data_IF_126975098219
#
_entry.id   IF_126975098219
#
_cell.length_a   1.000
_cell.length_b   1.000
_cell.length_c   1.000
_cell.angle_alpha   90.00
_cell.angle_beta   90.00
_cell.angle_gamma   90.00
#
_symmetry.space_group_name_H-M   'P 1'
#
loop_
_entity.id
_entity.type
_entity.pdbx_description
1 polymer ?
#
# COMPACT_ATOMS: atom_id res chain seq x y z
N UNK A 1 31.87 29.44 15.48
CA UNK A 1 30.73 28.46 13.67
C UNK A 1 30.67 26.96 14.34
N UNK A 2 31.95 26.89 14.40
CA UNK A 2 31.86 24.96 14.84
C UNK A 2 30.96 24.09 15.71
N UNK A 3 30.61 25.00 16.67
CA UNK A 3 30.22 24.49 18.06
C UNK A 3 28.47 24.42 17.85
N UNK A 4 27.86 25.17 17.03
CA UNK A 4 26.58 25.39 16.94
C UNK A 4 25.95 24.40 15.96
N UNK A 5 27.06 23.79 15.18
CA UNK A 5 26.68 22.79 14.25
C UNK A 5 26.70 21.14 14.86
N UNK A 6 27.56 21.30 16.10
CA UNK A 6 27.44 20.17 16.50
C UNK A 6 26.35 20.01 17.74
N UNK A 7 25.79 21.10 18.17
CA UNK A 7 24.94 21.52 19.13
C UNK A 7 23.34 21.03 18.13
N UNK A 8 23.29 21.09 16.78
CA UNK A 8 22.21 21.50 15.94
C UNK A 8 22.12 19.39 15.74
N UNK A 9 23.44 18.71 15.33
CA UNK A 9 23.12 17.53 15.02
C UNK A 9 23.01 16.57 16.01
N UNK A 10 23.61 16.78 17.29
CA UNK A 10 23.29 15.85 18.88
C UNK A 10 21.51 16.47 18.62
N UNK A 11 20.62 17.28 18.69
CA UNK A 11 19.19 17.39 18.62
C UNK A 11 18.72 16.64 17.68
N UNK A 12 19.21 16.81 16.27
CA UNK A 12 18.86 16.25 15.23
C UNK A 12 18.54 14.58 15.48
N UNK A 13 20.14 14.19 16.31
CA UNK A 13 19.49 12.20 16.57
C UNK A 13 19.04 12.33 17.99
N UNK A 14 18.93 12.91 18.75
CA UNK A 14 17.98 12.67 20.14
C UNK A 14 16.65 12.95 19.28
N UNK A 15 16.44 13.50 18.78
CA UNK A 15 14.92 13.27 18.14
C UNK A 15 14.56 12.90 17.25
N UNK A 16 15.48 11.68 16.24
CA UNK A 16 15.52 10.62 15.98
C UNK A 16 15.20 9.40 16.29
N UNK A 17 16.07 9.40 17.70
CA UNK A 17 16.03 8.56 18.46
C UNK A 17 14.61 8.13 19.53
N UNK A 18 14.30 9.30 19.76
CA UNK A 18 13.10 9.49 20.76
C UNK A 18 11.71 9.48 19.30
N UNK A 19 11.52 9.66 18.03
CA UNK A 19 10.48 9.05 16.94
C UNK A 19 11.02 7.45 16.77
N UNK A 20 11.81 7.06 16.78
CA UNK A 20 11.83 5.77 16.68
C UNK A 20 11.46 5.18 17.86
N UNK A 21 12.00 5.43 19.23
CA UNK A 21 11.39 5.01 20.33
C UNK A 21 9.88 5.04 20.49
N UNK A 22 9.26 5.82 20.22
CA UNK A 22 8.02 6.12 20.26
C UNK A 22 7.00 5.36 19.19
N UNK A 23 7.60 4.85 18.46
CA UNK A 23 6.89 3.90 17.18
C UNK A 23 7.25 2.57 17.38
N UNK A 24 8.39 2.11 18.08
CA UNK A 24 9.03 1.05 18.18
C UNK A 24 8.38 0.51 19.67
N UNK A 25 8.08 1.65 20.52
CA UNK A 25 7.70 0.56 21.66
C UNK A 25 6.35 0.33 21.88
N UNK A 26 5.83 0.44 21.00
CA UNK A 26 4.14 -0.02 21.29
C UNK A 26 4.37 -1.32 20.48
N UNK A 27 4.74 -1.37 19.26
CA UNK A 27 5.08 -2.63 18.83
C UNK A 27 6.06 -3.84 19.48
N UNK A 28 6.91 -3.26 20.42
CA UNK A 28 7.77 -3.93 21.38
C UNK A 28 6.93 -4.39 22.28
N UNK A 29 5.79 -3.69 22.65
CA UNK A 29 4.57 -4.24 23.91
C UNK A 29 3.39 -5.16 23.35
N UNK A 30 3.39 -5.12 21.56
CA UNK A 30 2.69 -6.30 21.37
C UNK A 30 3.39 -7.16 21.22
N UNK A 31 4.75 -7.45 20.96
CA UNK A 31 5.24 -8.46 20.99
C UNK A 31 5.55 -9.16 22.59
N UNK A 32 5.47 -8.52 23.84
CA UNK A 32 5.48 -8.90 24.93
C UNK A 32 4.13 -9.50 25.24
N UNK A 33 3.44 -9.11 24.54
CA UNK A 33 1.60 -9.50 24.95
C UNK A 33 1.36 -10.87 24.00
N UNK A 34 2.15 -10.96 22.74
CA UNK A 34 2.15 -12.03 21.79
C UNK A 34 3.13 -13.20 22.88
N UNK A 35 4.17 -13.04 23.43
CA UNK A 35 4.61 -14.15 24.39
C UNK A 35 4.32 -14.56 25.70
N UNK A 36 3.27 -13.20 26.44
CA UNK A 36 2.92 -13.92 27.56
C UNK A 36 1.57 -14.57 27.83
N UNK A 37 1.36 -15.14 28.89
CA UNK A 37 -0.16 -16.05 29.41
C UNK A 37 -1.17 -14.63 29.04
N UNK A 38 -2.90 -15.43 29.04
CA UNK A 38 -3.98 -14.73 28.91
C UNK A 38 -3.74 -13.94 30.38
N UNK A 39 -3.11 -14.49 31.38
CA UNK A 39 -3.14 -13.76 33.28
C UNK A 39 -2.60 -12.99 32.76
N UNK A 40 -0.92 -12.89 32.40
CA UNK A 40 -0.33 -11.71 32.18
C UNK A 40 -0.61 -10.75 31.43
N UNK A 41 -1.28 -10.79 30.47
CA UNK A 41 -1.90 -9.81 29.24
C UNK A 41 -3.17 -9.03 30.14
N UNK A 42 -3.75 -9.54 31.37
CA UNK A 42 -4.81 -8.93 31.64
C UNK A 42 -4.59 -8.28 33.40
N UNK A 43 -3.32 -9.03 33.93
CA UNK A 43 -2.64 -8.31 34.63
C UNK A 43 -2.21 -7.09 35.37
N UNK A 44 -2.20 -6.28 36.30
CA UNK A 44 -1.41 -5.13 36.45
C UNK A 44 -1.08 -5.36 37.46
N UNK A 45 0.39 -4.69 37.81
CA UNK A 45 1.04 -4.12 37.02
C UNK A 45 1.37 -5.01 35.75
N UNK A 46 1.36 -4.23 34.40
CA UNK A 46 2.25 -5.04 33.35
C UNK A 46 3.53 -4.93 33.23
N UNK A 47 4.09 -6.81 33.07
CA UNK A 47 5.29 -7.03 32.61
C UNK A 47 5.51 -6.15 31.14
N UNK A 48 7.54 -5.61 31.39
CA UNK A 48 7.68 -5.35 30.29
C UNK A 48 8.34 -5.91 29.73
N UNK A 49 8.67 -7.32 30.17
CA UNK A 49 9.63 -8.17 30.05
C UNK A 49 8.78 -9.68 29.42
N UNK A 50 8.88 -10.12 27.94
CA UNK A 50 8.02 -11.55 28.40
C UNK A 50 8.43 -12.54 28.93
N UNK A 51 7.11 -12.93 29.09
CA UNK A 51 7.37 -14.58 29.88
C UNK A 51 7.92 -16.03 29.30
N UNK A 52 7.84 -15.74 28.24
CA UNK A 52 8.39 -16.63 26.95
C UNK A 52 6.88 -17.73 26.93
N UNK A 53 5.78 -17.49 27.04
CA UNK A 53 4.84 -18.61 27.43
C UNK A 53 4.16 -18.56 25.78
N UNK A 54 4.02 -19.54 25.10
CA UNK A 54 3.23 -19.59 23.63
C UNK A 54 2.44 -19.99 24.02
N UNK A 55 1.28 -20.36 24.52
CA UNK A 55 0.27 -20.55 24.80
C UNK A 55 -0.87 -19.79 24.01
N UNK A 56 -0.88 -18.78 24.54
CA UNK A 56 -1.77 -17.94 23.00
C UNK A 56 -1.27 -18.15 21.58
N UNK A 57 0.03 -18.45 20.88
CA UNK A 57 0.31 -18.70 20.01
C UNK A 57 0.04 -19.65 19.29
N UNK A 58 -0.32 -21.04 20.37
CA UNK A 58 -0.79 -22.13 19.75
C UNK A 58 -2.18 -22.02 19.75
N UNK A 59 -2.98 -21.91 20.42
CA UNK A 59 -3.96 -21.60 20.52
C UNK A 59 -4.97 -20.47 19.19
N UNK A 60 -4.09 -19.42 19.10
CA UNK A 60 -4.49 -18.63 17.45
C UNK A 60 -3.94 -19.65 16.28
N UNK A 61 -3.29 -20.40 16.58
CA UNK A 61 -2.41 -21.52 15.15
C UNK A 61 -3.78 -22.32 14.64
N UNK A 62 -4.42 -23.37 16.33
CA UNK A 62 -5.45 -23.82 15.95
C UNK A 62 -6.66 -23.29 16.22
N UNK A 63 -6.90 -22.22 16.43
CA UNK A 63 -8.23 -21.58 15.97
C UNK A 63 -8.91 -21.83 14.35
N UNK A 64 -10.13 -22.44 14.68
CA UNK A 64 -10.59 -22.58 13.58
C UNK A 64 -10.79 -21.50 12.42
N UNK A 65 -10.37 -21.87 11.33
CA UNK A 65 -10.21 -21.18 10.30
C UNK A 65 -9.43 -19.77 10.14
N UNK A 66 -8.31 -19.84 11.58
CA UNK A 66 -7.62 -18.66 11.14
C UNK A 66 -6.25 -18.68 9.99
N UNK A 67 -5.95 -20.01 9.84
CA UNK A 67 -5.03 -20.07 8.82
C UNK A 67 -5.67 -19.97 7.31
N UNK A 68 -7.17 -20.05 7.46
CA UNK A 68 -8.31 -19.42 5.97
C UNK A 68 -8.29 -18.31 5.92
N UNK A 69 -8.24 -17.39 6.99
CA UNK A 69 -8.23 -16.38 6.76
C UNK A 69 -7.18 -15.50 6.62
N UNK A 70 -6.05 -15.71 6.90
CA UNK A 70 -5.06 -15.30 6.53
C UNK A 70 -4.36 -15.74 5.08
N UNK A 71 -4.92 -16.63 4.71
CA UNK A 71 -4.74 -17.33 3.10
C UNK A 71 -5.23 -16.18 2.25
N UNK A 72 -6.89 -15.93 2.83
CA UNK A 72 -7.59 -14.85 1.82
C UNK A 72 -7.17 -13.68 2.00
N UNK A 73 -7.26 -13.58 3.08
CA UNK A 73 -6.20 -11.77 3.41
C UNK A 73 -5.34 -11.50 2.45
N UNK A 74 -4.25 -12.46 2.08
CA UNK A 74 -3.11 -12.92 1.11
C UNK A 74 -3.42 -12.78 -0.39
N UNK A 75 -4.26 -13.56 -0.17
CA UNK A 75 -4.91 -13.46 -2.09
C UNK A 75 -5.46 -12.66 -2.54
N UNK A 76 -6.08 -12.21 -1.50
CA UNK A 76 -7.26 -11.08 -1.93
C UNK A 76 -6.25 -9.38 -2.43
N UNK A 77 -5.63 -9.79 -1.29
CA UNK A 77 -4.31 -8.43 -1.47
C UNK A 77 -3.20 -8.64 -2.47
N UNK A 78 -2.69 -9.56 -2.86
CA UNK A 78 -2.44 -9.90 -4.15
C UNK A 78 -3.49 -9.60 -5.72
N UNK A 79 -4.34 -10.05 -5.62
CA UNK A 79 -4.72 -9.85 -6.82
C UNK A 79 -5.36 -8.27 -6.91
N UNK A 80 -5.46 -7.62 -5.42
CA UNK A 80 -5.70 -6.05 -5.77
C UNK A 80 -4.49 -5.57 -5.98
N UNK A 81 -3.32 -6.12 -5.46
CA UNK A 81 -2.13 -5.31 -5.64
C UNK A 81 -2.14 -5.29 -7.60
N UNK A 82 -2.06 -6.83 -7.89
CA UNK A 82 -1.87 -6.44 -9.12
C UNK A 82 -2.69 -6.05 -10.22
N UNK A 83 -4.08 -6.06 -10.00
CA UNK A 83 -5.31 -5.38 -10.47
C UNK A 83 -4.60 -4.02 -10.65
N UNK A 84 -4.66 -3.60 -9.56
CA UNK A 84 -4.34 -1.96 -9.01
C UNK A 84 -2.95 -1.37 -10.05
N UNK A 85 -1.92 -1.90 -10.03
CA UNK A 85 -0.69 -1.61 -11.11
C UNK A 85 -0.91 -1.93 -12.66
N UNK A 86 -1.80 -3.66 -13.22
CA UNK A 86 -1.78 -3.06 -13.91
C UNK A 86 -3.02 -2.35 -14.83
N UNK A 87 -3.99 -1.69 -13.85
CA UNK A 87 -4.80 -0.68 -14.90
C UNK A 87 -4.17 0.40 -14.11
N UNK A 88 -3.77 0.94 -13.06
CA UNK A 88 -3.36 1.86 -12.58
C UNK A 88 -1.80 2.60 -12.92
N UNK A 89 -1.22 1.68 -13.47
CA UNK A 89 0.15 1.94 -14.53
C UNK A 89 -0.07 2.68 -15.58
N UNK A 90 -1.11 2.45 -16.76
CA UNK A 90 -1.27 2.38 -17.91
C UNK A 90 -1.92 4.21 -17.92
N UNK A 91 -3.17 3.83 -17.10
CA UNK A 91 -3.60 5.39 -16.58
C UNK A 91 -2.64 6.53 -16.06
N UNK A 92 -1.90 5.96 -15.09
CA UNK A 92 -1.18 7.20 -14.69
C UNK A 92 0.28 7.34 -15.41
N UNK A 93 0.50 6.67 -16.50
CA UNK A 93 1.74 6.53 -17.82
C UNK A 93 0.84 7.73 -18.99
N UNK A 94 -0.46 7.48 -18.89
CA UNK A 94 -0.99 8.17 -20.28
C UNK A 94 -1.54 9.63 -19.67
N UNK A 95 -1.56 9.86 -18.23
CA UNK A 95 -2.17 10.77 -17.42
C UNK A 95 -0.47 11.78 -17.47
N UNK A 96 0.58 11.26 -17.39
CA UNK A 96 1.64 11.45 -17.91
C UNK A 96 2.85 12.05 -19.22
N UNK A 97 1.89 11.25 -20.23
CA UNK A 97 2.68 11.31 -21.33
C UNK A 97 1.70 12.42 -22.15
N UNK A 98 0.40 12.07 -22.63
CA UNK A 98 -0.70 12.21 -23.57
C UNK A 98 -1.38 14.07 -22.86
N UNK A 99 -1.36 14.81 -23.59
CA UNK A 99 -2.29 16.21 -23.58
C UNK A 99 -3.74 15.61 -24.50
N UNK A 100 -4.48 15.04 -23.66
CA UNK A 100 -5.86 14.71 -24.18
C UNK A 100 -7.08 16.16 -23.19
N UNK A 101 -7.99 16.38 -23.84
CA UNK A 101 -9.21 17.23 -23.49
C UNK A 101 -9.85 16.37 -22.40
N UNK A 102 -10.22 17.58 -21.29
CA UNK A 102 -10.59 16.50 -20.21
C UNK A 102 -9.31 16.56 -18.91
N UNK A 103 -7.86 15.87 -19.01
CA UNK A 103 -6.60 15.55 -18.36
C UNK A 103 -7.06 16.16 -16.79
N UNK A 104 -7.21 17.23 -16.82
CA UNK A 104 -7.70 17.88 -15.57
C UNK A 104 -8.68 17.18 -14.79
N UNK A 105 -9.39 17.57 -15.44
CA UNK A 105 -11.20 16.65 -14.67
C UNK A 105 -11.11 15.23 -14.30
N UNK A 106 -10.56 14.69 -15.40
CA UNK A 106 -10.06 12.94 -15.54
C UNK A 106 -9.48 12.64 -14.28
N UNK A 107 -8.75 13.90 -13.69
CA UNK A 107 -7.70 14.21 -12.35
C UNK A 107 -8.08 14.20 -11.18
N UNK A 108 -9.13 15.14 -11.37
CA UNK A 108 -9.97 15.89 -10.03
C UNK A 108 -10.97 14.45 -9.95
N UNK A 109 -11.65 13.45 -11.08
CA UNK A 109 -12.63 12.82 -10.46
C UNK A 109 -11.61 11.66 -10.07
N UNK A 110 -10.83 11.22 -10.32
CA UNK A 110 -10.03 10.24 -9.60
C UNK A 110 -9.66 10.54 -7.96
N UNK A 111 -9.76 11.87 -7.86
CA UNK A 111 -9.29 12.40 -6.41
C UNK A 111 -10.95 12.27 -5.83
N UNK A 112 -12.08 12.58 -6.50
CA UNK A 112 -13.17 12.59 -5.69
C UNK A 112 -13.83 11.63 -4.99
N UNK A 113 -13.32 10.65 -5.98
CA UNK A 113 -13.79 9.33 -5.67
C UNK A 113 -13.09 8.86 -4.25
N UNK A 114 -12.30 9.34 -3.30
CA UNK A 114 -11.34 9.26 -1.93
C UNK A 114 -12.50 10.22 -1.33
N UNK A 115 -13.27 11.47 -1.57
CA UNK A 115 -14.10 12.13 -0.72
C UNK A 115 -15.21 11.31 -0.75
N UNK A 116 -15.78 9.99 -1.22
CA UNK A 116 -17.08 9.42 -0.65
C UNK A 116 -16.90 8.58 0.47
N UNK A 117 -17.52 8.71 1.64
CA UNK A 117 -17.66 7.90 2.47
C UNK A 117 -17.74 5.93 2.33
N UNK A 118 -16.66 5.61 2.90
CA UNK A 118 -16.50 3.74 2.22
C UNK A 118 -18.26 3.71 2.92
N UNK A 119 -18.54 3.83 3.97
CA UNK A 119 -19.63 3.46 4.93
C UNK A 119 -21.36 3.48 3.65
N UNK A 120 -21.12 4.20 2.81
CA UNK A 120 -22.35 4.69 2.13
C UNK A 120 -22.12 3.53 1.21
N UNK A 121 -20.93 3.27 0.28
CA UNK A 121 -21.51 2.60 -0.69
C UNK A 121 -21.27 0.67 -0.27
N UNK A 122 -21.19 0.45 1.23
CA UNK A 122 -21.35 -0.84 1.49
C UNK A 122 -22.75 -1.57 1.07
N UNK A 123 -24.06 -0.95 1.31
CA UNK A 123 -25.07 -1.16 0.91
C UNK A 123 -25.26 -1.64 -0.79
N UNK A 124 -25.03 -0.90 -1.38
CA UNK A 124 -25.11 -0.57 -3.23
C UNK A 124 -24.21 -1.98 -3.72
N UNK A 125 -22.90 -1.88 -2.84
CA UNK A 125 -21.81 -2.78 -3.16
C UNK A 125 -22.49 -4.43 -2.92
N UNK A 126 -22.65 -4.32 -1.84
CA UNK A 126 -23.21 -5.70 -1.49
C UNK A 126 -24.81 -5.89 -2.29
N UNK A 127 -25.25 -5.78 -2.42
CA UNK A 127 -26.52 -5.78 -3.01
C UNK A 127 -26.31 -6.29 -5.11
N UNK A 128 -24.90 -5.34 -5.16
CA UNK A 128 -24.56 -5.59 -6.39
C UNK A 128 -23.71 -6.79 -6.62
N UNK A 129 -23.12 -7.23 -5.96
CA UNK A 129 -22.11 -8.44 -5.56
C UNK A 129 -23.40 -9.48 -5.42
N UNK A 130 -24.05 -9.90 -4.59
CA UNK A 130 -24.97 -10.71 -4.39
C UNK A 130 -25.62 -10.70 -5.72
N UNK A 131 -26.16 -9.68 -6.49
CA UNK A 131 -27.29 -10.06 -7.92
C UNK A 131 -26.16 -10.69 -8.42
N UNK A 132 -24.60 -10.48 -8.63
CA UNK A 132 -23.86 -11.04 -9.71
C UNK A 132 -23.61 -12.47 -9.53
N UNK A 133 -23.29 -12.73 -8.17
CA UNK A 133 -23.32 -13.92 -7.45
C UNK A 133 -21.42 -14.11 -6.86
N UNK A 134 -21.06 -12.56 -6.94
CA UNK A 134 -19.41 -12.00 -6.59
C UNK A 134 -19.64 -11.86 -5.47
N UNK A 135 -20.63 -11.84 -4.38
CA UNK A 135 -20.69 -12.13 -2.68
C UNK A 135 -19.91 -13.38 -2.16
N UNK A 136 -19.70 -13.53 -1.57
CA UNK A 136 -18.48 -14.48 -0.10
C UNK A 136 -17.21 -14.68 -1.16
N UNK A 137 -16.80 -14.54 -2.57
CA UNK A 137 -15.90 -14.51 -3.36
C UNK A 137 -14.45 -13.65 -2.91
N UNK A 138 -13.45 -14.24 -3.22
CA UNK A 138 -12.21 -13.88 -2.94
C UNK A 138 -11.66 -12.59 -3.86
N UNK A 139 -12.20 -13.18 -5.39
CA UNK A 139 -12.42 -12.26 -6.72
C UNK A 139 -13.11 -11.24 -6.36
N UNK A 140 -14.59 -11.13 -5.95
CA UNK A 140 -15.52 -10.18 -5.83
C UNK A 140 -14.67 -9.41 -4.54
N UNK A 141 -14.01 -9.72 -3.49
CA UNK A 141 -13.58 -8.60 -2.56
C UNK A 141 -12.56 -7.92 -3.12
N UNK A 142 -11.55 -9.03 -4.03
CA UNK A 142 -10.41 -8.19 -4.65
C UNK A 142 -11.15 -7.13 -5.68
N UNK A 143 -12.14 -7.26 -6.05
CA UNK A 143 -12.37 -6.01 -6.99
C UNK A 143 -12.79 -4.68 -6.59
N UNK A 144 -13.50 -5.24 -4.89
CA UNK A 144 -13.83 -4.06 -4.33
C UNK A 144 -12.30 -3.17 -3.88
N UNK A 145 -11.71 -4.17 -3.28
CA UNK A 145 -10.55 -3.60 -3.17
C UNK A 145 -9.61 -2.95 -4.12
N UNK A 146 -9.46 -3.06 -4.99
CA UNK A 146 -8.61 -2.68 -6.07
C UNK A 146 -9.53 -1.16 -6.72
N UNK A 147 -10.91 -1.48 -6.67
CA UNK A 147 -11.57 0.33 -7.00
C UNK A 147 -11.25 1.61 -5.48
N UNK A 148 -10.69 0.61 -4.55
CA UNK A 148 -9.87 1.35 -3.20
C UNK A 148 -8.75 2.06 -3.53
N UNK A 149 -7.90 1.11 -4.31
CA UNK A 149 -6.66 1.38 -4.06
C UNK A 149 -6.29 1.95 -5.76
N UNK A 150 -7.20 1.87 -6.95
CA UNK A 150 -6.69 2.43 -8.02
C UNK A 150 -6.72 3.72 -8.13
N UNK A 151 -7.36 4.73 -7.16
CA UNK A 151 -6.80 6.14 -7.46
C UNK A 151 -5.55 6.60 -7.14
N UNK A 152 -5.04 5.72 -5.83
CA UNK A 152 -3.60 6.01 -5.43
C UNK A 152 -2.90 5.12 -6.47
N UNK A 153 -3.03 4.05 -6.93
CA UNK A 153 -1.67 3.66 -7.87
C UNK A 153 -1.83 4.18 -8.81
N UNK A 154 -3.23 5.38 -9.57
CA UNK A 154 -2.87 6.05 -11.23
C UNK A 154 -2.16 7.16 -10.40
N UNK A 155 -2.66 7.85 -9.57
CA UNK A 155 -1.72 8.98 -8.76
C UNK A 155 -0.58 8.78 -8.50
N UNK A 156 -0.47 7.98 -7.39
CA UNK A 156 1.38 7.89 -7.56
C UNK A 156 2.29 7.68 -8.93
N UNK A 157 1.68 6.68 -10.07
CA UNK A 157 2.46 6.26 -11.00
C UNK A 157 2.42 7.23 -11.87
N UNK A 158 1.38 8.11 -11.90
CA UNK A 158 1.49 9.11 -12.67
C UNK A 158 2.36 10.46 -12.03
N UNK A 159 2.45 10.73 -10.64
CA UNK A 159 3.70 11.21 -10.24
C UNK A 159 4.96 10.81 -10.23
N UNK A 160 5.61 9.32 -10.39
CA UNK A 160 6.70 8.47 -11.05
C UNK A 160 7.18 9.03 -12.15
N UNK A 161 5.93 9.23 -13.44
CA UNK A 161 6.36 8.81 -14.61
C UNK A 161 6.38 10.27 -14.96
N UNK A 162 5.72 11.42 -14.69
CA UNK A 162 5.83 12.92 -14.54
C UNK A 162 7.26 13.19 -14.11
N UNK A 163 8.01 12.90 -13.11
CA UNK A 163 9.68 12.66 -12.99
C UNK A 163 10.37 12.24 -13.68
N UNK A 164 10.24 11.25 -14.65
CA UNK A 164 10.93 11.11 -16.19
C UNK A 164 10.98 12.20 -17.22
N UNK A 165 11.79 12.48 -17.40
CA UNK A 165 12.07 13.37 -19.05
C UNK A 165 11.53 12.31 -19.94
N UNK A 166 10.35 13.43 -20.46
CA UNK A 166 10.35 12.71 -21.97
C UNK A 166 10.83 12.44 -23.06
N UNK A 167 12.10 13.33 -22.66
CA UNK A 167 13.35 13.53 -23.83
C UNK A 167 14.11 11.88 -23.75
N UNK A 168 14.15 11.17 -23.10
CA UNK A 168 14.56 10.36 -22.89
C UNK A 168 13.98 9.03 -23.87
N UNK A 169 12.62 8.90 -23.76
CA UNK A 169 12.16 8.24 -24.74
C UNK A 169 11.94 8.90 -26.76
N UNK A 170 12.42 10.27 -26.32
CA UNK A 170 12.41 10.58 -27.71
C UNK A 170 13.50 10.30 -28.10
N UNK A 171 15.14 10.24 -27.16
CA UNK A 171 16.07 9.98 -27.80
C UNK A 171 16.34 8.24 -28.20
N UNK A 172 15.41 7.36 -27.41
CA UNK A 172 15.55 5.93 -27.51
C UNK A 172 14.60 6.03 -29.30
N UNK A 173 13.28 6.39 -29.54
CA UNK A 173 12.94 6.90 -30.95
C UNK A 173 13.87 7.41 -32.07
N UNK A 174 14.45 8.25 -31.35
CA UNK A 174 15.26 8.97 -32.37
C UNK A 174 16.60 7.61 -33.02
N UNK A 175 16.84 7.04 -32.02
CA UNK A 175 17.58 5.37 -31.85
C UNK A 175 17.43 4.40 -32.58
N UNK A 176 16.05 4.60 -32.89
CA UNK A 176 15.32 3.69 -34.14
C UNK A 176 14.71 2.40 -33.07
N UNK A 177 14.30 2.74 -31.63
CA UNK A 177 13.40 1.98 -31.07
C UNK A 177 12.44 2.35 -31.23
N UNK A 178 10.97 1.61 -31.39
CA UNK A 178 9.28 1.87 -31.52
C UNK A 178 9.55 2.53 -29.98
N UNK A 179 7.68 2.74 -29.90
CA UNK A 179 7.41 3.48 -28.76
C UNK A 179 7.37 2.38 -27.26
N UNK A 180 7.07 0.52 -27.46
CA UNK A 180 6.98 -0.04 -26.76
C UNK A 180 8.29 -0.41 -26.48
N UNK A 181 9.55 -0.48 -27.17
CA UNK A 181 10.84 -0.89 -26.53
C UNK A 181 11.53 0.22 -26.20
N UNK A 182 10.87 1.83 -26.55
CA UNK A 182 11.98 2.83 -25.80
C UNK A 182 11.34 2.73 -24.40
N UNK A 183 9.95 2.35 -24.29
CA UNK A 183 9.60 2.28 -22.96
C UNK A 183 9.28 1.11 -21.92
N UNK A 184 10.03 0.30 -22.59
CA UNK A 184 10.33 -1.08 -21.60
C UNK A 184 11.23 -1.33 -21.77
N UNK A 185 12.62 -0.73 -22.19
CA UNK A 185 14.49 -0.80 -22.21
C UNK A 185 14.61 0.63 -21.90
N UNK A 186 14.13 1.68 -21.64
CA UNK A 186 14.54 2.92 -20.62
C UNK A 186 13.65 3.82 -19.93
N UNK A 187 12.15 3.83 -19.89
CA UNK A 187 11.08 4.25 -18.98
C UNK A 187 10.90 3.28 -17.93
N UNK A 188 11.03 2.00 -18.24
CA UNK A 188 10.41 1.32 -17.54
C UNK A 188 11.37 1.05 -16.40
N UNK A 189 12.64 0.47 -16.42
CA UNK A 189 13.79 0.63 -15.35
C UNK A 189 14.37 1.43 -14.53
N UNK A 190 13.66 2.77 -15.21
CA UNK A 190 14.11 3.87 -14.37
C UNK A 190 12.48 4.42 -13.36
N UNK A 191 11.70 3.20 -13.51
CA UNK A 191 10.49 3.66 -12.40
C UNK A 191 9.98 2.51 -11.96
N UNK A 192 10.87 1.62 -12.11
CA UNK A 192 10.42 0.27 -11.73
C UNK A 192 10.25 -0.09 -10.10
N UNK A 193 11.33 0.71 -9.32
CA UNK A 193 11.17 0.89 -8.32
C UNK A 193 9.91 1.82 -7.37
N UNK A 194 9.09 2.83 -8.14
CA UNK A 194 8.14 3.50 -7.65
C UNK A 194 7.22 3.01 -8.41
N UNK A 195 6.69 1.84 -9.53
CA UNK A 195 6.16 1.03 -9.54
C UNK A 195 5.69 -0.21 -8.05
N UNK A 196 6.84 -0.75 -7.66
CA UNK A 196 7.08 -1.19 -6.51
C UNK A 196 6.68 -1.26 -5.52
N UNK A 197 6.98 0.21 -5.35
CA UNK A 197 6.53 1.51 -4.22
C UNK A 197 4.35 1.36 -4.11
N UNK A 198 4.22 1.59 -5.50
CA UNK A 198 2.82 1.88 -5.78
C UNK A 198 2.42 0.62 -5.13
N UNK A 199 2.97 -0.56 -5.86
CA UNK A 199 2.57 -1.88 -5.48
C UNK A 199 2.33 -2.40 -4.33
N UNK A 200 2.84 -2.24 -3.74
CA UNK A 200 3.12 -2.43 -2.13
C UNK A 200 2.10 -1.46 -1.05
N UNK A 201 2.04 -0.15 -1.44
CA UNK A 201 0.51 0.56 -1.21
C UNK A 201 -0.35 -0.27 -1.39
N UNK A 202 -0.64 -0.29 -3.18
CA UNK A 202 -1.80 -1.05 -3.03
C UNK A 202 -2.19 -2.48 -2.67
N UNK A 203 -1.34 -3.38 -1.81
CA UNK A 203 -1.01 -4.78 -1.09
C UNK A 203 -1.75 -4.12 0.53
N UNK A 204 -1.12 -3.12 1.28
CA UNK A 204 -1.30 -2.88 2.43
C UNK A 204 -2.95 -1.86 2.64
N UNK A 205 -2.99 -1.50 1.60
CA UNK A 205 -4.67 -0.74 1.56
C UNK A 205 -5.25 -1.72 1.45
N UNK A 206 -5.12 -2.97 1.10
CA UNK A 206 -6.42 -4.76 0.82
C UNK A 206 -6.11 -4.91 1.78
N UNK A 207 -4.82 -5.10 2.60
CA UNK A 207 -4.97 -6.01 4.28
C UNK A 207 -5.17 -5.81 5.26
N UNK A 208 -5.51 -4.49 5.02
CA UNK A 208 -6.08 -3.35 6.51
C UNK A 208 -7.25 -3.65 6.41
#
# INVERSE_FOLDING_TARGET
>A
MLQRHKIGRYLYRTLIIVLCAWVLLPLYLLFVNALSSSKAVNSFPKNFVPEFDFESLIFFSQFAGMTSALSNSIKVAVITMIMSIVIGAPAGYALSRFDFRGKSTFRLLILLTRAFPLPLLALPLAVLFIRTGLDDTIFGLALVHTTLALPFAVLITFSIFSGVPIELEEVAWTLGCNRLTGFTKVVLPLILPGIAASAIFAFVISWN
#
